data_IF_022660478430
#
_entry.id   IF_022660478430
#
_cell.length_a   1.000
_cell.length_b   1.000
_cell.length_c   1.000
_cell.angle_alpha   90.00
_cell.angle_beta   90.00
_cell.angle_gamma   90.00
#
_symmetry.space_group_name_H-M   'P 1'
#
loop_
_entity.id
_entity.type
_entity.pdbx_description
1 polymer ?
#
# COMPACT_ATOMS: atom_id res chain seq x y z
N UNK A 1 -42.09 6.34 1.59
CA UNK A 1 -40.56 6.77 2.34
C UNK A 1 -39.21 7.09 1.30
N UNK A 2 -39.39 7.78 0.88
CA UNK A 2 -38.19 8.13 -0.13
C UNK A 2 -36.77 7.96 0.50
N UNK A 3 -35.37 7.47 0.18
CA UNK A 3 -34.31 7.39 0.78
C UNK A 3 -33.98 8.80 -0.41
N UNK A 4 -33.57 9.60 0.27
CA UNK A 4 -32.48 10.98 -0.48
C UNK A 4 -31.25 10.36 -0.66
N UNK A 5 -30.89 10.05 -1.01
CA UNK A 5 -29.15 10.14 -1.41
C UNK A 5 -28.82 11.67 -2.02
N UNK A 6 -27.64 11.16 -0.69
CA UNK A 6 -27.08 12.92 -0.20
C UNK A 6 -26.14 12.57 -1.13
N UNK A 7 -25.66 13.74 -2.38
CA UNK A 7 -24.97 13.58 -3.35
C UNK A 7 -23.40 13.93 -2.64
N UNK A 8 -22.73 13.10 -2.32
CA UNK A 8 -21.15 13.84 -1.58
C UNK A 8 -21.01 14.43 -2.92
N UNK A 9 -20.56 15.29 -2.48
CA UNK A 9 -19.92 16.69 -3.76
C UNK A 9 -18.17 16.26 -3.60
N UNK A 10 -17.91 16.25 -4.71
CA UNK A 10 -16.00 16.27 -4.91
C UNK A 10 -15.87 17.20 -4.45
N UNK A 11 -14.67 17.40 -3.26
CA UNK A 11 -14.08 18.91 -2.71
C UNK A 11 -13.72 19.30 -4.33
N UNK A 12 -13.75 21.12 -4.34
CA UNK A 12 -13.30 21.66 -5.29
C UNK A 12 -12.05 22.51 -5.29
N UNK A 13 -10.79 22.66 -5.81
CA UNK A 13 -9.49 23.16 -5.27
C UNK A 13 -9.46 23.92 -4.34
N UNK A 14 -9.06 24.18 -3.23
CA UNK A 14 -8.66 25.22 -2.10
C UNK A 14 -9.05 24.21 -0.65
N UNK A 15 -10.00 23.16 -0.72
CA UNK A 15 -10.24 22.80 1.02
C UNK A 15 -8.85 21.50 1.14
N UNK A 16 -8.42 21.61 2.37
CA UNK A 16 -7.22 20.59 2.60
C UNK A 16 -8.36 19.03 2.95
N UNK A 17 -7.37 18.09 1.42
CA UNK A 17 -8.45 16.67 1.57
C UNK A 17 -8.29 16.11 2.89
N UNK A 18 -9.18 15.68 3.11
CA UNK A 18 -9.18 14.52 4.28
C UNK A 18 -8.22 13.75 4.17
N UNK A 19 -7.47 12.92 5.33
CA UNK A 19 -6.51 12.31 5.21
C UNK A 19 -6.84 10.78 5.10
N UNK A 20 -8.25 10.43 5.60
CA UNK A 20 -8.81 8.92 5.49
C UNK A 20 -9.48 8.82 4.44
N UNK A 21 -9.25 7.62 3.50
CA UNK A 21 -10.52 7.28 2.38
C UNK A 21 -11.67 7.79 2.81
N UNK A 22 -12.13 7.71 1.55
CA UNK A 22 -13.70 7.91 2.06
C UNK A 22 -14.32 6.23 2.79
N UNK A 23 -14.92 6.67 3.72
CA UNK A 23 -15.91 5.67 4.34
C UNK A 23 -16.51 4.40 4.10
N UNK A 24 -17.12 4.44 2.76
CA UNK A 24 -17.64 3.48 1.91
C UNK A 24 -16.52 2.72 1.21
N UNK A 25 -15.44 2.88 1.31
CA UNK A 25 -14.01 2.16 0.57
C UNK A 25 -13.65 1.26 1.31
N UNK A 26 -13.95 1.49 2.81
CA UNK A 26 -13.41 0.17 3.98
C UNK A 26 -14.30 -1.28 3.89
N UNK A 27 -15.63 -1.20 3.71
CA UNK A 27 -16.07 -2.44 3.37
C UNK A 27 -15.81 -2.91 2.03
N UNK A 28 -15.69 -2.51 1.01
CA UNK A 28 -15.31 -3.24 -0.24
C UNK A 28 -14.08 -3.11 -0.35
N UNK A 29 -13.07 -2.93 0.36
CA UNK A 29 -11.58 -3.37 0.33
C UNK A 29 -11.83 -4.74 1.34
N UNK A 30 -12.52 -4.60 2.18
CA UNK A 30 -12.73 -5.75 3.33
C UNK A 30 -12.87 -7.13 2.62
N UNK A 31 -14.17 -6.93 1.48
CA UNK A 31 -14.13 -7.98 0.29
C UNK A 31 -13.44 -8.24 -0.31
N UNK A 32 -13.05 -7.10 -1.23
CA UNK A 32 -11.97 -7.64 -2.75
C UNK A 32 -10.50 -7.91 -2.05
N UNK A 33 -10.06 -8.00 -1.43
CA UNK A 33 -8.76 -7.68 -0.67
C UNK A 33 -8.39 -9.40 -0.78
N UNK A 34 -9.47 -10.46 -0.72
CA UNK A 34 -9.06 -12.03 -0.38
C UNK A 34 -9.19 -12.25 -1.44
N UNK A 35 -10.29 -11.90 -2.71
CA UNK A 35 -10.46 -12.54 -3.99
C UNK A 35 -10.19 -12.07 -5.06
N UNK A 36 -9.71 -10.36 -4.86
CA UNK A 36 -9.47 -10.02 -6.44
C UNK A 36 -8.23 -9.97 -6.68
N UNK A 37 -7.91 -10.34 -7.99
CA UNK A 37 -6.67 -10.69 -8.88
C UNK A 37 -5.23 -9.52 -8.47
N UNK A 38 -6.00 -8.65 -8.70
CA UNK A 38 -5.08 -7.52 -7.95
C UNK A 38 -4.78 -7.18 -6.76
N UNK A 39 -5.51 -7.36 -5.76
CA UNK A 39 -4.55 -7.51 -4.31
C UNK A 39 -3.96 -9.04 -4.08
N UNK A 40 -4.75 -9.78 -4.46
CA UNK A 40 -4.04 -11.19 -3.97
C UNK A 40 -2.25 -11.49 -4.64
N UNK A 41 -2.42 -11.21 -5.96
CA UNK A 41 -1.57 -10.95 -7.10
C UNK A 41 -0.08 -10.15 -6.31
N UNK A 42 -0.53 -8.79 -5.81
CA UNK A 42 0.74 -7.87 -5.16
C UNK A 42 0.90 -8.74 -4.38
N UNK A 43 0.03 -8.97 -2.93
CA UNK A 43 0.58 -9.49 -1.93
C UNK A 43 1.36 -10.71 -1.90
N UNK A 44 1.44 -11.44 -2.98
CA UNK A 44 2.29 -12.38 -3.66
C UNK A 44 3.53 -11.78 -4.12
N UNK A 45 3.78 -10.80 -4.24
CA UNK A 45 4.70 -9.79 -4.85
C UNK A 45 5.35 -8.97 -3.49
N UNK A 46 4.92 -8.88 -2.41
CA UNK A 46 5.18 -8.44 -1.44
C UNK A 46 5.37 -9.28 -0.46
N UNK A 47 4.78 -10.37 -0.08
CA UNK A 47 5.46 -11.53 0.52
C UNK A 47 6.66 -11.90 0.42
N UNK A 48 7.03 -12.07 -1.17
CA UNK A 48 8.36 -12.66 -1.46
C UNK A 48 9.77 -11.55 -0.86
N UNK A 49 9.74 -10.50 -1.12
CA UNK A 49 10.30 -9.42 -0.50
C UNK A 49 10.56 -9.23 1.29
N UNK A 50 9.29 -9.64 2.00
CA UNK A 50 9.46 -9.86 3.30
C UNK A 50 9.52 -11.15 3.84
N UNK A 51 9.44 -12.15 2.79
CA UNK A 51 10.23 -13.48 3.28
C UNK A 51 11.95 -12.99 3.19
N UNK A 52 12.32 -12.28 2.21
CA UNK A 52 13.59 -12.20 1.88
C UNK A 52 14.35 -11.56 3.25
N UNK A 53 13.50 -10.26 3.39
CA UNK A 53 14.08 -9.87 4.42
C UNK A 53 14.30 -10.43 6.14
N UNK A 54 12.79 -10.70 6.36
CA UNK A 54 12.85 -11.90 7.80
C UNK A 54 13.94 -13.07 7.66
N UNK A 55 13.85 -13.29 6.48
CA UNK A 55 14.95 -14.47 6.76
C UNK A 55 16.43 -14.22 7.25
N UNK A 56 16.90 -13.37 7.11
CA UNK A 56 18.12 -12.33 7.54
C UNK A 56 18.29 -12.41 9.16
N UNK A 57 16.81 -12.69 9.78
CA UNK A 57 16.84 -12.74 11.26
C UNK A 57 16.60 -14.25 11.50
N UNK A 58 17.30 -14.42 12.14
CA UNK A 58 17.88 -16.35 12.30
C UNK A 58 17.40 -16.61 13.92
N UNK A 59 18.19 -15.65 15.22
CA UNK A 59 18.36 -15.43 16.72
C UNK A 59 16.81 -15.59 16.91
N UNK A 60 16.04 -14.75 16.33
CA UNK A 60 14.31 -14.72 17.20
C UNK A 60 13.63 -13.97 16.25
N UNK A 61 11.84 -14.42 16.73
CA UNK A 61 11.19 -14.28 15.30
C UNK A 61 11.03 -12.48 14.82
N UNK A 62 10.83 -12.22 13.54
CA UNK A 62 10.68 -11.03 13.71
C UNK A 62 9.86 -9.79 14.34
N UNK A 63 9.51 -8.73 14.56
CA UNK A 63 9.14 -8.00 14.89
C UNK A 63 8.32 -6.75 13.52
N UNK A 64 7.29 -6.96 13.30
CA UNK A 64 7.30 -6.69 12.02
C UNK A 64 5.66 -5.46 11.95
N UNK A 65 5.54 -4.32 11.82
CA UNK A 65 4.89 -3.63 11.71
C UNK A 65 4.14 -3.14 10.35
N UNK A 66 3.12 -3.22 10.19
CA UNK A 66 2.13 -2.40 9.16
C UNK A 66 1.81 -1.41 9.28
N UNK A 67 2.56 -0.40 8.60
CA UNK A 67 1.59 1.53 8.82
C UNK A 67 0.71 1.27 7.71
N UNK A 68 -0.59 1.90 8.25
CA UNK A 68 -1.68 2.25 7.20
C UNK A 68 -2.00 0.51 7.06
N UNK A 69 -2.73 -0.19 8.11
CA UNK A 69 -2.62 -1.92 7.62
C UNK A 69 -4.19 -1.84 6.92
N UNK A 70 -4.76 -0.55 6.87
CA UNK A 70 -6.22 -0.67 6.45
C UNK A 70 -7.12 -1.88 6.95
N UNK A 71 -7.78 -2.44 5.81
CA UNK A 71 -8.76 -3.49 6.88
C UNK A 71 -7.78 -4.81 6.91
N UNK A 72 -6.70 -5.17 7.24
CA UNK A 72 -5.74 -6.38 7.70
C UNK A 72 -5.44 -7.43 6.49
N UNK A 73 -5.95 -6.95 5.45
CA UNK A 73 -5.16 -8.43 4.53
C UNK A 73 -3.91 -8.48 4.29
N UNK A 74 -2.82 -7.48 3.86
CA UNK A 74 -1.38 -7.44 4.40
C UNK A 74 -1.10 -7.85 5.22
N UNK A 75 -1.25 -6.92 6.62
CA UNK A 75 -1.02 -7.70 8.13
C UNK A 75 -1.35 -9.31 8.27
N UNK A 76 -2.67 -9.58 8.41
CA UNK A 76 -2.67 -11.10 7.36
C UNK A 76 -1.67 -11.85 7.39
N UNK A 77 -1.20 -11.56 6.54
CA UNK A 77 0.02 -12.13 5.56
C UNK A 77 1.54 -12.05 5.94
N UNK A 78 1.63 -10.60 6.62
CA UNK A 78 2.60 -10.43 7.62
C UNK A 78 2.96 -11.15 8.75
N UNK A 79 2.01 -11.52 9.49
CA UNK A 79 1.98 -12.31 10.85
C UNK A 79 2.07 -14.20 10.13
N UNK A 80 2.49 -13.92 8.92
CA UNK A 80 3.17 -15.57 8.48
C UNK A 80 4.77 -15.74 8.81
N UNK A 81 5.08 -14.53 8.55
CA UNK A 81 6.51 -14.37 8.48
C UNK A 81 7.01 -13.41 10.27
N UNK A 82 6.30 -13.26 11.18
CA UNK A 82 7.18 -12.34 12.14
C UNK A 82 5.39 -12.23 13.00
N UNK A 83 6.21 -11.70 14.20
CA UNK A 83 5.25 -10.87 15.06
C UNK A 83 5.07 -9.66 14.46
N UNK A 84 3.35 -9.52 13.88
CA UNK A 84 3.26 -8.30 13.54
C UNK A 84 2.27 -7.64 14.01
N UNK A 85 2.06 -6.48 14.17
CA UNK A 85 1.38 -5.14 14.62
C UNK A 85 1.04 -4.26 13.19
N UNK A 86 -0.65 -3.79 13.30
CA UNK A 86 -0.77 -2.77 12.39
C UNK A 86 -0.72 -1.43 13.64
N UNK A 87 -1.08 -0.14 12.58
CA UNK A 87 -1.32 1.08 12.60
C UNK A 87 -2.26 1.48 11.42
N UNK A 88 -3.49 2.38 12.24
CA UNK A 88 -4.12 2.71 10.68
C UNK A 88 -4.75 4.30 11.45
N UNK A 89 -4.78 5.17 10.73
CA UNK A 89 -5.81 6.40 11.41
C UNK A 89 -7.10 6.38 11.31
N UNK A 90 -7.67 5.10 10.60
CA UNK A 90 -9.23 5.16 10.28
C UNK A 90 -9.38 3.99 11.42
N UNK A 91 -10.58 4.49 12.42
CA UNK A 91 -11.10 3.96 12.99
C UNK A 91 -12.11 2.63 12.76
N UNK A 92 -12.26 2.85 11.35
CA UNK A 92 -13.16 1.64 10.67
C UNK A 92 -12.40 0.61 10.45
N UNK A 93 -11.09 0.85 9.48
CA UNK A 93 -9.94 -0.05 9.36
C UNK A 93 -9.58 -0.77 10.59
N UNK A 94 -9.41 -0.10 11.43
CA UNK A 94 -9.21 -1.29 13.03
C UNK A 94 -10.31 -2.20 12.97
N UNK A 95 -11.59 -2.10 13.35
CA UNK A 95 -12.67 -2.73 13.51
C UNK A 95 -12.42 -3.94 12.32
N UNK A 96 -12.28 -3.53 11.41
CA UNK A 96 -12.04 -4.48 9.98
C UNK A 96 -11.04 -5.49 10.45
N UNK A 97 -10.01 -5.20 10.78
CA UNK A 97 -9.07 -5.95 11.18
C UNK A 97 -9.62 -6.84 12.24
N UNK A 98 -9.78 -6.38 13.31
CA UNK A 98 -10.56 -7.23 14.73
C UNK A 98 -11.53 -8.13 14.11
N UNK A 99 -12.31 -7.74 13.26
CA UNK A 99 -13.17 -8.57 12.58
C UNK A 99 -12.71 -9.89 11.35
N UNK A 100 -11.31 -9.50 11.44
CA UNK A 100 -10.16 -10.49 10.91
C UNK A 100 -9.44 -11.59 11.47
N UNK A 101 -9.98 -11.01 12.74
CA UNK A 101 -9.07 -11.73 14.33
C UNK A 101 -7.97 -10.93 14.17
N UNK A 102 -7.33 -9.74 13.81
CA UNK A 102 -6.10 -9.42 14.33
C UNK A 102 -6.52 -8.36 15.69
N UNK A 103 -5.83 -8.91 16.99
CA UNK A 103 -5.63 -7.96 17.68
C UNK A 103 -4.74 -7.16 17.93
N UNK A 104 -3.32 -7.28 17.46
CA UNK A 104 -2.50 -6.28 17.29
C UNK A 104 -2.28 -5.32 16.37
N UNK A 105 -3.42 -4.04 16.76
CA UNK A 105 -3.63 -3.50 16.29
C UNK A 105 -3.84 -2.07 16.57
N UNK A 106 -3.72 -0.67 16.13
CA UNK A 106 -3.69 0.61 17.40
C UNK A 106 -4.18 1.58 16.14
N UNK A 107 -5.01 2.54 16.79
CA UNK A 107 -5.30 3.48 16.09
C UNK A 107 -4.11 4.91 16.07
N UNK A 108 -3.67 5.57 14.65
CA UNK A 108 -2.79 6.31 14.77
C UNK A 108 -2.30 6.62 13.69
N UNK A 109 -1.58 7.63 13.46
CA UNK A 109 -1.16 8.63 11.85
C UNK A 109 0.33 7.99 11.78
N UNK A 110 0.78 7.89 10.20
CA UNK A 110 2.33 7.50 10.10
C UNK A 110 2.76 8.67 10.39
N UNK A 111 2.80 9.80 10.71
CA UNK A 111 3.32 10.61 11.35
C UNK A 111 3.88 11.04 12.80
N UNK A 112 2.66 10.09 13.34
CA UNK A 112 3.56 10.06 14.76
C UNK A 112 2.50 8.91 15.48
N UNK A 113 3.85 7.76 14.94
CA UNK A 113 3.15 6.18 15.10
C UNK A 113 3.45 5.64 16.90
N UNK A 114 2.46 4.82 17.12
CA UNK A 114 2.20 4.91 18.81
C UNK A 114 3.11 3.77 19.22
N UNK A 115 4.28 4.09 19.20
CA UNK A 115 5.52 2.78 19.09
C UNK A 115 6.47 3.41 19.95
N UNK A 116 7.52 2.93 20.55
CA UNK A 116 9.08 3.13 20.53
C UNK A 116 9.98 3.01 20.09
N UNK A 117 10.89 3.99 19.50
CA UNK A 117 12.01 3.71 18.84
C UNK A 117 12.35 2.63 19.04
N UNK A 118 13.05 2.01 18.02
CA UNK A 118 14.08 0.53 18.11
C UNK A 118 13.16 -0.35 18.37
N UNK A 119 12.51 -0.57 18.09
CA UNK A 119 11.39 -1.95 18.17
C UNK A 119 10.86 -2.58 17.25
N UNK A 120 11.13 -2.54 15.65
CA UNK A 120 10.79 -3.25 14.52
C UNK A 120 11.64 -3.64 14.15
N UNK A 121 11.89 -4.81 13.20
CA UNK A 121 12.88 -5.02 12.43
C UNK A 121 12.53 -4.87 10.92
N UNK A 122 10.88 -4.92 10.57
CA UNK A 122 10.55 -4.75 9.56
C UNK A 122 9.52 -3.29 9.32
N UNK A 123 9.11 -2.42 9.09
CA UNK A 123 8.10 -1.61 8.85
C UNK A 123 7.64 -1.98 7.29
N UNK A 124 6.27 -2.17 6.73
CA UNK A 124 6.05 -2.07 5.58
C UNK A 124 4.88 -0.87 5.56
N UNK A 125 4.97 0.05 4.61
CA UNK A 125 4.11 0.94 4.34
C UNK A 125 3.83 0.36 2.80
N UNK A 126 2.10 0.24 2.45
CA UNK A 126 1.82 -0.17 1.62
C UNK A 126 0.44 0.42 0.65
N UNK A 127 1.18 1.74 -0.13
CA UNK A 127 0.14 2.59 -0.55
C UNK A 127 -0.48 3.22 0.47
N UNK A 128 0.20 3.99 1.23
CA UNK A 128 0.40 4.97 2.89
C UNK A 128 0.80 6.30 2.25
N UNK A 129 2.21 6.19 1.68
CA UNK A 129 2.88 7.51 1.66
C UNK A 129 2.74 8.36 0.73
N UNK A 130 2.22 8.31 -0.60
CA UNK A 130 1.08 9.12 -1.49
C UNK A 130 -0.28 9.92 -0.76
N UNK A 131 -0.37 9.36 0.41
CA UNK A 131 -1.60 10.11 1.60
C UNK A 131 -0.82 11.03 2.74
N UNK A 132 0.65 11.27 2.56
CA UNK A 132 0.97 12.35 3.70
C UNK A 132 1.45 13.40 2.67
N UNK A 133 0.69 14.24 3.70
CA UNK A 133 1.53 15.66 3.05
C UNK A 133 2.71 16.10 3.01
N UNK A 134 3.48 15.48 4.44
CA UNK A 134 4.88 15.47 4.57
C UNK A 134 5.15 13.91 4.62
N UNK A 135 5.13 13.64 3.42
CA UNK A 135 5.84 12.28 3.13
C UNK A 135 7.37 11.93 3.73
N UNK A 136 8.14 12.86 3.72
CA UNK A 136 9.63 12.90 4.59
C UNK A 136 9.58 12.50 6.21
N UNK A 137 8.15 13.49 6.46
CA UNK A 137 8.31 13.11 7.71
C UNK A 137 7.59 12.13 8.19
N UNK A 138 6.63 11.61 7.69
CA UNK A 138 5.98 9.99 8.11
C UNK A 138 7.21 9.14 8.00
N UNK A 139 8.09 9.30 6.56
CA UNK A 139 9.01 8.36 6.45
C UNK A 139 10.50 8.51 7.68
N UNK A 140 10.69 9.50 8.27
CA UNK A 140 11.42 9.45 9.15
C UNK A 140 10.72 9.04 10.64
N UNK A 141 9.19 8.91 10.54
CA UNK A 141 8.75 8.55 11.87
C UNK A 141 8.84 7.10 11.46
N UNK A 142 8.57 5.91 10.39
CA UNK A 142 9.04 5.16 10.28
C UNK A 142 10.49 4.32 10.10
N UNK A 143 11.16 5.78 9.78
CA UNK A 143 12.76 5.03 10.64
C UNK A 143 12.80 5.14 11.90
N UNK A 144 12.64 6.32 12.97
CA UNK A 144 12.58 5.95 13.86
C UNK A 144 11.92 4.56 14.76
N UNK A 145 10.75 4.16 14.77
CA UNK A 145 10.45 3.05 15.11
C UNK A 145 11.49 1.72 14.77
N UNK A 146 11.87 1.68 13.84
CA UNK A 146 12.83 0.63 13.11
C UNK A 146 13.95 0.41 14.02
N UNK A 147 14.66 -0.51 14.22
CA UNK A 147 15.82 -1.10 14.46
C UNK A 147 17.30 -0.60 14.04
N UNK A 148 18.08 0.23 14.37
CA UNK A 148 19.25 -0.13 13.08
C UNK A 148 19.56 -1.26 13.04
N UNK A 149 19.63 -0.75 11.50
CA UNK A 149 19.99 -2.18 10.78
C UNK A 149 18.62 -3.21 10.06
N UNK A 150 17.30 -2.27 10.58
CA UNK A 150 16.31 -2.36 10.68
C UNK A 150 15.92 -2.15 8.90
N UNK A 151 14.62 -2.59 8.28
CA UNK A 151 14.45 -2.17 6.80
C UNK A 151 12.96 -2.13 6.90
N UNK A 152 12.68 -0.93 5.66
CA UNK A 152 11.28 -0.44 5.40
C UNK A 152 11.21 -0.94 3.97
N UNK A 153 9.75 -1.54 3.84
CA UNK A 153 9.34 -1.66 2.37
C UNK A 153 8.29 -1.47 2.02
N UNK A 154 8.21 -0.31 1.34
CA UNK A 154 7.68 0.68 0.95
C UNK A 154 6.97 0.64 -0.18
N UNK A 155 5.50 0.90 -0.53
CA UNK A 155 4.90 -0.03 -2.17
C UNK A 155 4.05 1.27 -2.22
N UNK A 156 4.42 2.17 -3.40
CA UNK A 156 3.66 2.94 -3.46
C UNK A 156 3.05 3.21 -5.28
N UNK A 157 2.01 3.85 -5.68
CA UNK A 157 1.41 4.03 -7.02
C UNK A 157 2.72 4.98 -7.61
N UNK A 158 3.07 4.35 -9.32
CA UNK A 158 3.71 5.38 -9.67
C UNK A 158 2.95 6.01 -10.96
N UNK A 159 3.75 6.64 -11.44
CA UNK A 159 3.28 8.16 -12.29
C UNK A 159 2.09 8.59 -12.44
N UNK A 160 2.46 9.86 -12.21
CA UNK A 160 1.05 10.97 -12.08
C UNK A 160 0.30 10.41 -13.63
N UNK A 161 0.97 10.33 -14.68
CA UNK A 161 0.11 10.29 -15.97
C UNK A 161 -1.11 8.74 -15.76
N UNK A 162 -0.83 7.58 -14.81
CA UNK A 162 -1.69 7.04 -14.56
C UNK A 162 -2.89 7.45 -13.51
N UNK A 163 -2.44 8.71 -13.40
CA UNK A 163 -3.66 8.96 -12.17
C UNK A 163 -5.27 8.58 -12.62
N UNK A 164 -6.26 7.98 -11.73
CA UNK A 164 -7.45 7.82 -11.66
C UNK A 164 -8.44 8.08 -10.91
N UNK A 165 -9.89 7.08 -11.18
CA UNK A 165 -10.69 7.35 -10.07
C UNK A 165 -9.91 6.68 -8.53
N UNK A 166 -9.44 5.54 -8.76
CA UNK A 166 -8.73 5.66 -7.45
C UNK A 166 -7.78 6.16 -6.68
N UNK A 167 -7.56 7.28 -7.31
CA UNK A 167 -6.79 7.80 -6.28
C UNK A 167 -7.07 9.41 -5.89
N UNK A 168 -8.56 9.92 -6.91
CA UNK A 168 -9.58 10.90 -6.31
C UNK A 168 -10.23 10.14 -4.91
N UNK A 169 -10.55 8.78 -4.98
CA UNK A 169 -11.66 8.14 -3.87
C UNK A 169 -10.90 8.04 -2.98
N UNK A 170 -9.53 8.04 -2.96
CA UNK A 170 -8.45 7.36 -2.05
C UNK A 170 -7.63 8.75 -1.02
N UNK A 171 -8.10 10.15 -1.85
CA UNK A 171 -7.38 10.86 -1.57
C UNK A 171 -5.93 11.02 -1.57
N UNK A 172 -5.24 10.16 -2.67
CA UNK A 172 -4.06 10.83 -2.73
C UNK A 172 -3.99 11.95 -3.14
N UNK A 173 -2.68 12.30 -2.51
CA UNK A 173 -1.86 13.59 -2.88
C UNK A 173 -0.65 13.39 -4.20
N UNK A 174 -0.08 12.27 -4.56
CA UNK A 174 0.91 12.18 -5.22
C UNK A 174 0.93 10.86 -5.93
N UNK A 175 1.75 10.68 -6.78
CA UNK A 175 2.05 9.35 -7.63
C UNK A 175 3.36 10.14 -7.80
N UNK A 176 4.56 8.35 -7.32
CA UNK A 176 5.83 8.48 -7.19
C UNK A 176 6.56 8.16 -8.62
N UNK A 177 7.65 8.66 -9.11
CA UNK A 177 8.74 7.44 -9.92
C UNK A 177 9.79 7.32 -8.97
N UNK A 178 10.21 6.43 -9.29
CA UNK A 178 11.43 5.62 -8.40
C UNK A 178 12.46 6.77 -8.32
N UNK A 179 13.40 7.39 -9.11
CA UNK A 179 13.86 8.68 -8.11
C UNK A 179 13.09 9.44 -7.35
N UNK A 180 12.30 9.85 -7.56
CA UNK A 180 11.44 10.60 -6.27
C UNK A 180 11.11 9.83 -5.14
N UNK A 181 10.53 8.71 -5.32
CA UNK A 181 10.40 7.66 -3.91
C UNK A 181 12.33 7.40 -3.16
N UNK A 182 13.01 7.29 -4.15
CA UNK A 182 14.55 7.41 -3.53
C UNK A 182 14.79 8.31 -2.84
N UNK A 183 14.69 9.46 -3.36
CA UNK A 183 15.06 10.87 -3.17
C UNK A 183 14.33 11.13 -1.19
N UNK A 184 13.00 10.69 -1.36
CA UNK A 184 12.10 11.02 -0.07
C UNK A 184 12.87 10.07 0.92
N UNK A 185 13.32 9.31 0.48
CA UNK A 185 13.89 7.82 1.36
C UNK A 185 15.21 7.85 1.94
N UNK A 186 15.95 8.54 0.97
CA UNK A 186 17.49 9.16 1.90
C UNK A 186 17.31 10.24 2.21
N UNK A 187 16.34 11.27 2.03
CA UNK A 187 16.20 12.49 2.92
C UNK A 187 15.46 12.35 4.36
N UNK A 188 14.50 11.52 4.25
CA UNK A 188 14.42 11.02 5.72
C UNK A 188 14.99 9.76 6.25
N UNK A 189 16.64 9.58 5.85
CA UNK A 189 18.08 8.78 6.38
C UNK A 189 17.80 7.47 6.44
N UNK A 190 17.52 6.70 5.23
CA UNK A 190 16.99 5.68 5.26
C UNK A 190 18.47 5.15 3.80
N UNK A 191 19.09 4.09 4.12
CA UNK A 191 20.08 3.60 2.69
C UNK A 191 18.79 3.04 1.81
N UNK A 192 19.01 3.05 0.69
CA UNK A 192 18.12 2.57 -0.15
C UNK A 192 19.15 0.81 -0.97
N UNK A 193 18.76 -0.29 -0.52
CA UNK A 193 19.32 -1.26 -0.81
C UNK A 193 18.46 -1.85 -2.08
N UNK A 194 17.49 -1.62 -2.57
CA UNK A 194 17.05 -1.69 -3.68
C UNK A 194 15.42 -1.33 -3.94
N UNK A 195 15.21 -0.50 -5.07
CA UNK A 195 14.39 0.15 -5.15
C UNK A 195 13.66 -0.28 -7.21
N UNK A 196 12.80 -0.99 -7.42
CA UNK A 196 12.11 -1.69 -8.65
C UNK A 196 10.81 -1.09 -8.93
N UNK A 197 10.15 -0.86 -9.93
CA UNK A 197 8.94 -0.70 -10.53
C UNK A 197 8.28 -2.34 -10.27
N UNK A 198 6.74 -2.46 -9.92
CA UNK A 198 6.21 -3.88 -9.93
C UNK A 198 4.95 -3.84 -10.87
N UNK A 199 4.19 -4.82 -10.76
CA UNK A 199 2.68 -4.35 -11.49
C UNK A 199 2.56 -4.47 -13.41
N UNK A 200 4.26 -4.29 -13.57
CA UNK A 200 4.42 -4.41 -15.21
C UNK A 200 3.59 -5.63 -15.84
N UNK A 201 3.04 -6.48 -15.44
CA UNK A 201 2.47 -6.87 -16.48
C UNK A 201 0.94 -6.96 -16.99
N UNK A 202 -0.16 -6.03 -16.11
CA UNK A 202 -0.95 -5.17 -15.99
C UNK A 202 -1.17 -3.89 -16.55
N UNK A 203 0.49 -3.06 -16.79
CA UNK A 203 0.63 -1.69 -17.03
C UNK A 203 -0.58 -1.02 -18.18
N UNK A 204 -0.30 -2.44 -19.09
CA UNK A 204 -1.01 -2.10 -20.74
C UNK A 204 -2.74 -2.07 -20.37
N UNK A 205 -3.00 -2.82 -19.56
CA UNK A 205 -4.22 -2.86 -19.55
C UNK A 205 -4.96 -1.91 -18.93
N UNK A 206 -4.57 -1.25 -17.99
CA UNK A 206 -4.86 -0.34 -16.84
C UNK A 206 -4.95 0.76 -17.14
N UNK A 207 -3.66 0.99 -18.11
CA UNK A 207 -3.41 2.23 -18.99
C UNK A 207 -4.44 2.30 -20.24
N UNK A 208 -5.05 1.39 -20.85
CA UNK A 208 -6.02 1.65 -21.83
C UNK A 208 -7.78 1.80 -21.04
N UNK A 209 -7.31 1.27 -19.89
CA UNK A 209 -8.97 1.07 -19.96
C UNK A 209 -9.06 3.00 -18.70
N UNK A 210 -8.34 3.46 -18.11
CA UNK A 210 -7.77 4.76 -17.77
C UNK A 210 -8.21 5.88 -19.15
N UNK A 211 -7.13 5.37 -19.77
CA UNK A 211 -7.10 6.97 -20.93
C UNK A 211 -9.12 6.40 -21.76
N UNK A 212 -9.62 5.37 -21.98
CA UNK A 212 -10.72 5.45 -22.21
C UNK A 212 -12.01 6.08 -20.88
N UNK A 213 -11.44 5.46 -19.38
CA UNK A 213 -12.73 6.22 -18.64
C UNK A 213 -12.14 7.96 -19.03
N UNK A 214 -10.96 8.37 -19.29
CA UNK A 214 -10.80 9.65 -18.80
C UNK A 214 -11.29 10.44 -20.51
N UNK A 215 -11.48 9.55 -21.52
CA UNK A 215 -11.98 10.14 -23.04
C UNK A 215 -13.06 10.54 -22.99
N UNK A 216 -13.69 9.16 -22.32
CA UNK A 216 -15.42 8.93 -22.16
C UNK A 216 -16.33 9.66 -21.61
N UNK A 217 -15.65 10.01 -20.40
CA UNK A 217 -16.27 10.61 -19.11
C UNK A 217 -16.78 9.65 -18.59
N UNK A 218 -16.27 8.03 -18.24
CA UNK A 218 -17.16 7.21 -17.91
C UNK A 218 -16.84 7.59 -16.35
N UNK A 219 -17.73 7.11 -15.50
CA UNK A 219 -17.46 7.29 -14.11
C UNK A 219 -17.63 5.59 -13.44
N UNK A 220 -17.07 5.49 -12.78
CA UNK A 220 -17.02 4.52 -11.48
C UNK A 220 -16.51 4.65 -10.18
N UNK A 221 -17.65 4.01 -9.36
CA UNK A 221 -16.96 4.06 -7.67
C UNK A 221 -15.93 3.83 -7.41
N UNK A 222 -15.55 2.79 -7.87
CA UNK A 222 -14.31 2.30 -7.51
C UNK A 222 -13.73 1.13 -8.40
N UNK A 223 -12.62 1.55 -8.86
CA UNK A 223 -11.82 0.90 -9.76
C UNK A 223 -12.02 -1.26 -9.70
N UNK A 224 -11.30 -1.22 -8.13
CA UNK A 224 -12.21 -2.53 -7.66
C UNK A 224 -13.50 -3.61 -8.10
N UNK A 225 -14.17 -2.94 -8.42
CA UNK A 225 -15.32 -2.79 -9.20
C UNK A 225 -15.26 -3.27 -11.02
N UNK A 226 -14.05 -3.61 -11.46
CA UNK A 226 -13.99 -4.09 -12.73
C UNK A 226 -13.27 -4.81 -12.47
N UNK A 227 -13.90 -5.91 -12.22
CA UNK A 227 -13.80 -7.20 -12.00
C UNK A 227 -14.13 -8.51 -12.70
N UNK A 228 -13.63 -9.42 -13.54
CA UNK A 228 -14.08 -10.38 -14.11
C UNK A 228 -13.90 -11.79 -13.02
N UNK A 229 -14.75 -11.97 -11.95
CA UNK A 229 -14.82 -12.83 -10.53
C UNK A 229 -14.29 -14.35 -11.26
N UNK A 230 -14.63 -15.20 -12.36
CA UNK A 230 -13.84 -15.97 -13.02
C UNK A 230 -12.62 -16.12 -13.17
N UNK A 231 -11.75 -15.06 -13.36
CA UNK A 231 -10.88 -14.96 -14.12
C UNK A 231 -9.82 -14.61 -12.70
N UNK A 232 -10.54 -14.19 -11.78
CA UNK A 232 -9.43 -13.46 -11.07
C UNK A 232 -8.10 -14.78 -10.46
N UNK A 233 -8.40 -16.16 -10.17
CA UNK A 233 -7.26 -16.82 -9.83
C UNK A 233 -6.11 -16.84 -10.76
N UNK A 234 -6.58 -16.89 -12.01
CA UNK A 234 -5.63 -16.93 -13.66
C UNK A 234 -4.92 -15.16 -13.33
N UNK A 235 -5.65 -14.11 -13.20
CA UNK A 235 -4.94 -13.01 -13.30
C UNK A 235 -3.76 -12.86 -12.04
N UNK A 236 -4.18 -13.25 -10.91
CA UNK A 236 -3.09 -13.22 -9.68
C UNK A 236 -2.53 -14.07 -9.53
N UNK A 237 -2.98 -15.04 -10.25
CA UNK A 237 -1.37 -16.11 -10.60
C UNK A 237 -0.48 -15.07 -11.58
N UNK A 238 -1.16 -14.59 -12.73
CA UNK A 238 -0.17 -14.00 -13.72
C UNK A 238 0.56 -13.21 -13.07
N UNK A 239 -0.14 -12.25 -12.46
CA UNK A 239 0.44 -10.84 -11.43
C UNK A 239 1.72 -11.45 -10.67
N UNK A 240 1.01 -12.52 -10.08
CA UNK A 240 2.07 -13.10 -8.95
C UNK A 240 3.45 -13.80 -9.26
N UNK A 241 3.17 -14.04 -10.91
CA UNK A 241 4.72 -14.59 -10.92
C UNK A 241 5.89 -13.35 -11.38
N UNK A 242 5.45 -12.21 -11.44
CA UNK A 242 6.41 -11.06 -11.34
C UNK A 242 7.29 -11.23 -10.51
N UNK A 243 6.98 -11.78 -9.27
CA UNK A 243 7.93 -12.37 -7.88
C UNK A 243 9.00 -13.19 -8.27
N UNK A 244 9.10 -14.05 -9.38
CA UNK A 244 9.94 -14.26 -9.92
C UNK A 244 11.17 -14.05 -10.47
N UNK A 245 10.77 -13.15 -11.85
CA UNK A 245 11.56 -11.85 -12.23
C UNK A 245 11.60 -11.22 -11.53
N UNK A 246 11.74 -10.66 -10.30
CA UNK A 246 12.10 -9.71 -9.49
C UNK A 246 12.83 -10.18 -8.54
N UNK A 247 13.09 -11.42 -8.09
CA UNK A 247 13.83 -11.79 -7.85
C UNK A 247 15.79 -11.74 -8.36
N UNK A 248 15.64 -11.57 -10.05
CA UNK A 248 16.79 -11.44 -10.85
C UNK A 248 16.58 -10.48 -11.16
N UNK A 249 15.94 -9.60 -11.38
CA UNK A 249 16.23 -8.07 -12.38
C UNK A 249 15.41 -6.83 -11.48
N UNK A 250 15.65 -5.72 -11.69
CA UNK A 250 14.44 -4.77 -11.75
C UNK A 250 13.84 -4.35 -12.52
N UNK A 251 12.76 -3.84 -12.58
CA UNK A 251 11.57 -3.91 -14.15
C UNK A 251 11.71 -2.25 -13.97
N UNK A 252 11.82 -1.59 -15.06
CA UNK A 252 11.80 -0.50 -15.73
C UNK A 252 10.79 0.37 -15.61
N UNK A 253 9.73 -0.25 -15.56
CA UNK A 253 8.44 0.76 -15.86
C UNK A 253 7.40 -0.14 -14.78
N UNK A 254 6.38 0.21 -14.40
CA UNK A 254 5.27 -0.42 -13.61
C UNK A 254 4.18 0.45 -13.05
N UNK A 255 3.08 -0.22 -12.85
CA UNK A 255 1.82 0.56 -12.09
C UNK A 255 2.54 1.23 -10.47
N UNK A 256 3.09 0.50 -9.87
CA UNK A 256 3.17 0.54 -8.80
C UNK A 256 5.20 0.19 -8.64
N UNK A 257 5.56 1.37 -7.34
CA UNK A 257 6.90 0.90 -6.91
C UNK A 257 7.24 0.62 -6.30
N UNK A 258 8.53 -0.05 -5.89
CA UNK A 258 8.49 -0.80 -4.74
C UNK A 258 9.91 0.01 -4.23
N UNK A 259 10.46 0.40 -2.94
CA UNK A 259 11.68 0.22 -2.42
C UNK A 259 11.71 -0.74 -0.86
N UNK A 260 13.18 -0.99 -1.04
CA UNK A 260 13.33 -1.86 0.42
C UNK A 260 15.01 -0.94 0.73
N UNK A 261 14.49 -0.44 2.06
CA UNK A 261 15.76 0.55 2.55
C UNK A 261 16.09 0.17 4.04
N UNK A 262 17.20 0.34 4.28
CA UNK A 262 17.87 0.09 6.02
C UNK A 262 17.89 1.29 6.73
N UNK A 263 17.64 1.00 7.71
CA UNK A 263 17.63 2.06 8.76
C UNK A 263 18.78 2.11 9.09
N UNK A 264 19.76 3.08 9.35
CA UNK A 264 20.77 3.54 9.77
C UNK A 264 21.20 3.66 10.91
#
# INVERSE_FOLDING_TARGET
MTATTAKETIPTQGTELPREMMPHTYPIFFELEETHWWYVGRRRIIASFVKDICARITDRRPQILDVGCGTGANLKMLSEFGDAAGVDISADAIEFCRARGLKNVRLGAAEELPYESDTFDLVTALDVVEHLDDDVGGLREIRRVLRPGGHALIFVPTFMWLWGVQDDVSHHRRRYTLPELRRAMNEAGFEVERSTYANITFLPPVFLVRTIMRLTGAKVDHEGRINISPLNPLFAWILGTEKTFLRFMNFPVGVSGLCVARAK
#
